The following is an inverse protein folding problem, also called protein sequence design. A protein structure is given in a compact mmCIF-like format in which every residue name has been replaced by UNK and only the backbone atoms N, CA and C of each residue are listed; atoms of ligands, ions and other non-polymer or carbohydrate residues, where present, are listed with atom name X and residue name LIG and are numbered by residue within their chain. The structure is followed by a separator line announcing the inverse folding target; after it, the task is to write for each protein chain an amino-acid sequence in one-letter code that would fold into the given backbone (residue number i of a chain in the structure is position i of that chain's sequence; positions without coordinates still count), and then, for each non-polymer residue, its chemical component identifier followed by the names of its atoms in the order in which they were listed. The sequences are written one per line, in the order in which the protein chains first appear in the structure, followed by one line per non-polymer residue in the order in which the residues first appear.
data_IF_553969158011
#
_entry.id   IF_553969158011
#
_cell.length_a   1.000
_cell.length_b   1.000
_cell.length_c   1.000
_cell.angle_alpha   90.00
_cell.angle_beta   90.00
_cell.angle_gamma   90.00
#
_symmetry.space_group_name_H-M   'P 1'
#
loop_
_entity.id
_entity.type
_entity.pdbx_description
1 polymer ?
#
# COMPACT_ATOMS: atom_id res chain seq x y z
N UNK A 1 -19.89 34.93 5.03
CA UNK A 1 -20.45 34.19 5.92
C UNK A 1 -21.35 33.84 5.11
N UNK A 2 -21.48 32.46 4.26
CA UNK A 2 -22.33 31.83 3.24
C UNK A 2 -23.26 31.05 4.22
N UNK A 3 -24.37 31.40 4.89
CA UNK A 3 -25.65 30.80 5.32
C UNK A 3 -25.67 29.60 4.52
N UNK A 4 -25.32 28.08 3.91
CA UNK A 4 -25.60 27.30 3.54
C UNK A 4 -27.03 26.98 3.83
N UNK A 5 -28.26 27.50 3.65
CA UNK A 5 -29.46 26.72 3.85
C UNK A 5 -29.26 24.97 3.83
N UNK A 6 -29.27 24.15 5.06
CA UNK A 6 -29.21 22.68 5.23
C UNK A 6 -30.71 22.95 4.36
N UNK A 7 -31.06 22.39 3.41
CA UNK A 7 -32.13 21.78 2.99
C UNK A 7 -32.14 20.01 3.50
N UNK A 8 -33.35 20.21 4.02
CA UNK A 8 -33.26 18.35 4.39
C UNK A 8 -32.86 17.79 3.38
N UNK A 9 -31.81 17.09 3.53
CA UNK A 9 -31.81 15.38 2.46
C UNK A 9 -32.48 14.66 2.87
N UNK A 10 -33.20 14.03 1.69
CA UNK A 10 -34.16 13.25 1.37
C UNK A 10 -33.11 11.90 1.02
N UNK A 11 -33.47 11.09 2.02
CA UNK A 11 -32.10 9.86 2.05
C UNK A 11 -33.39 8.55 1.63
N UNK A 12 -33.08 8.37 -0.19
CA UNK A 12 -33.68 7.28 -0.50
C UNK A 12 -32.96 6.08 -0.85
N UNK A 13 -33.78 4.91 -0.24
CA UNK A 13 -33.23 3.83 -0.78
C UNK A 13 -33.66 2.62 -1.34
N UNK A 14 -32.89 1.43 -1.69
CA UNK A 14 -33.93 0.51 -2.50
C UNK A 14 -35.18 -0.19 -1.49
N UNK A 15 -35.01 -0.12 -0.24
CA UNK A 15 -36.39 -0.63 0.43
C UNK A 15 -37.31 0.76 -0.45
N UNK A 16 -37.15 1.62 -0.64
CA UNK A 16 -37.93 2.61 -0.73
C UNK A 16 -38.59 2.13 -2.17
N UNK A 17 -37.98 1.68 -2.94
CA UNK A 17 -38.63 1.02 -4.77
C UNK A 17 -39.89 0.13 -4.50
N UNK A 18 -39.80 -0.39 -3.06
CA UNK A 18 -41.04 -1.57 -2.97
C UNK A 18 -41.16 -2.43 -3.68
N UNK A 19 -40.04 -2.96 -4.49
CA UNK A 19 -39.90 -4.36 -5.29
C UNK A 19 -40.09 -5.65 -4.96
N UNK A 20 -40.76 -6.54 -5.80
CA UNK A 20 -41.10 -7.68 -5.13
C UNK A 20 -39.59 -8.30 -5.28
N UNK A 21 -39.61 -9.48 -4.00
CA UNK A 21 -38.00 -10.11 -3.78
C UNK A 21 -38.48 -11.70 -4.13
N UNK A 22 -37.54 -12.36 -4.37
CA UNK A 22 -38.07 -13.97 -5.19
C UNK A 22 -38.07 -14.89 -4.08
N UNK A 23 -38.66 -15.81 -3.88
CA UNK A 23 -38.72 -16.71 -2.79
C UNK A 23 -37.79 -17.16 -2.30
N UNK A 24 -37.51 -17.15 -1.85
CA UNK A 24 -35.86 -18.03 -1.03
C UNK A 24 -35.02 -16.98 -0.67
N UNK A 25 -34.65 -15.42 -1.38
CA UNK A 25 -33.68 -14.73 -1.15
C UNK A 25 -34.03 -13.81 -0.24
N UNK A 26 -34.68 -14.38 0.61
CA UNK A 26 -35.75 -12.89 1.74
C UNK A 26 -34.24 -12.01 2.38
N UNK A 27 -33.32 -13.68 3.48
CA UNK A 27 -32.54 -13.17 3.99
C UNK A 27 -31.14 -12.18 3.38
N UNK A 28 -30.79 -12.85 1.98
CA UNK A 28 -30.04 -12.27 1.16
C UNK A 28 -30.14 -10.89 1.05
N UNK A 29 -31.58 -10.63 0.27
CA UNK A 29 -31.85 -9.24 -0.11
C UNK A 29 -31.86 -7.99 0.92
N UNK A 30 -31.90 -8.67 2.10
CA UNK A 30 -32.76 -7.64 3.28
C UNK A 30 -31.26 -7.28 3.80
N UNK A 31 -30.39 -7.33 3.31
CA UNK A 31 -28.68 -7.58 3.46
C UNK A 31 -28.15 -6.12 2.95
N UNK A 32 -29.22 -5.42 1.65
CA UNK A 32 -28.98 -4.79 0.91
C UNK A 32 -29.71 -3.81 0.83
N UNK A 33 -31.50 -3.82 1.20
CA UNK A 33 -32.34 -2.92 1.15
C UNK A 33 -32.20 -1.41 1.83
N UNK A 34 -30.85 -1.34 2.61
CA UNK A 34 -30.36 -0.22 2.84
C UNK A 34 -29.97 0.51 2.33
N UNK A 35 -29.31 -0.03 0.97
CA UNK A 35 -28.46 0.33 0.04
C UNK A 35 -29.07 1.95 -0.15
N UNK A 36 -27.92 2.54 -0.10
CA UNK A 36 -28.96 4.12 -0.55
C UNK A 36 -28.43 4.37 -1.98
N UNK A 37 -29.57 4.76 -2.84
CA UNK A 37 -29.89 5.29 -3.92
C UNK A 37 -29.67 7.03 -4.25
N UNK A 38 -29.24 7.26 -5.26
CA UNK A 38 -29.12 9.13 -5.71
C UNK A 38 -30.76 8.98 -6.27
N UNK A 39 -31.40 10.27 -6.35
CA UNK A 39 -32.62 11.09 -7.10
C UNK A 39 -32.97 10.23 -8.38
N UNK A 40 -31.93 10.40 -9.12
CA UNK A 40 -32.18 9.79 -10.50
C UNK A 40 -31.68 8.49 -10.92
N UNK A 41 -30.88 8.00 -10.50
CA UNK A 41 -31.29 6.16 -9.98
C UNK A 41 -32.10 5.74 -9.91
N UNK A 42 -33.03 6.24 -8.51
CA UNK A 42 -34.55 5.66 -7.73
C UNK A 42 -35.11 6.32 -8.66
N UNK A 43 -35.47 7.35 -9.74
CA UNK A 43 -36.33 7.09 -10.35
C UNK A 43 -36.50 6.55 -11.45
N UNK A 44 -35.11 6.23 -12.29
CA UNK A 44 -34.94 5.31 -13.05
C UNK A 44 -35.29 4.17 -13.02
N UNK A 45 -35.17 3.43 -11.77
CA UNK A 45 -35.85 2.37 -11.11
C UNK A 45 -36.99 1.86 -11.21
N UNK A 46 -37.25 3.07 -10.49
CA UNK A 46 -39.15 3.51 -10.13
C UNK A 46 -39.67 2.89 -11.94
N UNK A 47 -38.97 3.10 -12.83
CA UNK A 47 -39.72 3.47 -13.78
C UNK A 47 -39.46 1.34 -14.32
N UNK A 48 -38.70 0.57 -14.61
CA UNK A 48 -38.26 -0.25 -15.44
C UNK A 48 -37.75 -1.26 -14.63
N UNK A 49 -37.46 -0.89 -12.92
CA UNK A 49 -37.30 -2.41 -12.35
C UNK A 49 -38.97 -3.36 -12.01
N UNK A 50 -38.76 -4.28 -12.05
CA UNK A 50 -39.80 -5.12 -11.30
C UNK A 50 -39.75 -5.99 -10.35
N UNK A 51 -38.34 -6.33 -9.85
CA UNK A 51 -37.81 -7.10 -8.30
C UNK A 51 -36.42 -6.66 -7.61
N UNK A 52 -35.89 -7.03 -6.95
CA UNK A 52 -35.09 -7.07 -6.50
C UNK A 52 -34.51 -8.19 -6.10
N UNK A 53 -33.36 -8.51 -6.34
CA UNK A 53 -32.14 -9.86 -6.07
C UNK A 53 -30.23 -9.33 -5.77
N UNK A 54 -30.24 -10.08 -5.43
CA UNK A 54 -28.10 -10.25 -5.09
C UNK A 54 -27.77 -10.74 -5.91
N UNK A 55 -26.64 -10.66 -6.14
CA UNK A 55 -25.51 -11.36 -7.24
C UNK A 55 -24.68 -12.69 -6.51
N UNK A 56 -24.51 -13.52 -7.35
CA UNK A 56 -23.55 -14.29 -6.32
C UNK A 56 -22.36 -14.34 -5.82
N UNK A 57 -21.71 -13.06 -6.17
CA UNK A 57 -20.51 -12.42 -5.00
C UNK A 57 -21.26 -11.79 -3.86
N UNK A 58 -22.05 -11.38 -4.03
CA UNK A 58 -22.58 -11.14 -2.11
C UNK A 58 -23.12 -12.83 -1.28
N UNK A 59 -23.15 -14.23 -2.02
CA UNK A 59 -23.68 -15.06 -1.36
C UNK A 59 -21.91 -15.71 -1.18
N UNK A 60 -22.00 -15.67 -1.81
CA UNK A 60 -20.06 -16.29 -1.43
C UNK A 60 -19.16 -15.48 -0.89
N UNK A 61 -19.33 -13.89 -0.58
CA UNK A 61 -18.80 -13.40 0.29
C UNK A 61 -19.17 -13.02 1.66
N UNK A 62 -20.96 -13.11 1.96
CA UNK A 62 -21.03 -13.42 3.09
C UNK A 62 -20.80 -14.50 4.11
N UNK A 63 -20.97 -15.76 2.77
CA UNK A 63 -21.24 -16.74 3.77
C UNK A 63 -19.26 -17.22 4.08
N UNK A 64 -18.54 -17.35 2.89
CA UNK A 64 -17.05 -17.18 3.45
C UNK A 64 -16.82 -16.65 4.42
N UNK A 65 -17.25 -15.20 4.90
CA UNK A 65 -16.98 -14.34 5.76
C UNK A 65 -17.85 -14.28 7.39
N UNK A 66 -18.29 -15.31 7.27
CA UNK A 66 -19.72 -15.67 8.08
C UNK A 66 -20.34 -14.53 8.69
N UNK A 67 -20.71 -13.53 7.60
CA UNK A 67 -21.22 -12.10 8.19
C UNK A 67 -22.59 -11.63 8.71
N UNK A 68 -22.44 -11.67 10.13
CA UNK A 68 -24.02 -11.25 10.50
C UNK A 68 -25.01 -11.29 10.15
N UNK A 69 -26.35 -11.51 9.93
CA UNK A 69 -27.47 -11.49 9.22
C UNK A 69 -27.74 -9.90 9.13
N UNK A 70 -28.56 -9.97 8.02
CA UNK A 70 -28.52 -7.88 7.45
C UNK A 70 -27.84 -7.06 7.18
N UNK A 71 -26.49 -7.68 7.42
CA UNK A 71 -25.29 -6.74 6.97
C UNK A 71 -24.62 -7.21 5.76
N UNK A 72 -23.44 -6.29 4.87
CA UNK A 72 -21.98 -7.12 4.40
C UNK A 72 -20.79 -6.79 5.07
N UNK A 73 -20.04 -7.62 4.74
CA UNK A 73 -18.76 -7.81 5.24
C UNK A 73 -17.69 -6.01 5.03
N UNK A 74 -17.21 -5.68 5.79
CA UNK A 74 -15.95 -4.31 5.20
C UNK A 74 -15.05 -5.05 4.54
N UNK A 75 -14.93 -3.82 3.74
CA UNK A 75 -13.77 -4.58 2.37
C UNK A 75 -15.03 -4.72 1.29
N UNK A 76 -15.95 -4.29 1.11
CA UNK A 76 -17.07 -4.59 0.10
C UNK A 76 -17.84 -2.96 -0.40
N UNK A 77 -18.01 -2.34 -1.30
CA UNK A 77 -18.99 -1.73 -1.37
C UNK A 77 -20.14 -2.71 -2.20
N UNK A 78 -21.51 -2.11 -2.27
CA UNK A 78 -22.39 -2.37 -3.04
C UNK A 78 -22.56 -2.14 -4.36
N UNK A 79 -23.05 -2.69 -5.15
CA UNK A 79 -22.69 -2.31 -7.11
C UNK A 79 -24.48 -2.54 -7.18
N UNK A 80 -24.65 -1.47 -7.68
CA UNK A 80 -26.54 -1.91 -8.34
C UNK A 80 -26.11 -2.29 -9.80
N UNK A 81 -26.61 -3.20 -10.23
CA UNK A 81 -26.72 -3.42 -11.48
C UNK A 81 -28.46 -3.58 -12.07
N UNK A 82 -28.39 -3.40 -13.06
CA UNK A 82 -30.34 -3.70 -13.41
C UNK A 82 -30.09 -4.94 -14.76
N UNK A 83 -30.49 -6.11 -14.00
CA UNK A 83 -30.51 -7.09 -15.43
C UNK A 83 -32.04 -7.95 -15.19
N UNK A 84 -32.92 -7.97 -16.57
CA UNK A 84 -33.89 -8.65 -16.99
C UNK A 84 -34.98 -8.30 -16.06
N UNK A 85 -34.95 -6.87 -15.76
CA UNK A 85 -35.96 -6.34 -15.02
C UNK A 85 -35.73 -6.28 -13.44
N UNK A 86 -35.20 -7.20 -13.11
CA UNK A 86 -34.48 -7.19 -11.64
C UNK A 86 -33.35 -5.75 -11.16
N UNK A 87 -33.14 -5.29 -10.00
CA UNK A 87 -32.43 -4.65 -9.71
C UNK A 87 -31.40 -5.53 -9.12
N UNK A 88 -29.98 -6.42 -9.38
CA UNK A 88 -29.44 -7.10 -8.49
C UNK A 88 -28.10 -6.68 -8.06
N UNK A 89 -27.57 -6.33 -6.38
CA UNK A 89 -27.13 -5.86 -6.23
C UNK A 89 -25.77 -7.01 -5.62
N UNK A 90 -24.27 -6.65 -5.66
CA UNK A 90 -23.87 -7.39 -5.54
C UNK A 90 -21.96 -6.53 -5.21
N UNK A 91 -21.68 -7.30 -4.07
CA UNK A 91 -20.23 -6.70 -3.44
C UNK A 91 -19.02 -6.65 -4.50
N UNK A 92 -18.63 -5.92 -4.26
CA UNK A 92 -17.35 -5.37 -5.23
C UNK A 92 -16.02 -5.38 -4.05
N UNK A 93 -15.01 -5.91 -4.27
CA UNK A 93 -13.73 -5.87 -3.00
C UNK A 93 -13.76 -4.10 -3.34
N UNK A 94 -13.41 -3.37 -2.40
CA UNK A 94 -13.13 -1.92 -1.92
C UNK A 94 -12.92 -1.90 -0.50
N UNK A 95 -11.50 -2.20 -0.10
CA UNK A 95 -10.70 -1.68 1.19
C UNK A 95 -11.41 -0.29 1.59
N UNK A 96 -11.72 0.96 1.06
CA UNK A 96 -12.18 2.08 1.02
C UNK A 96 -13.68 2.02 2.04
N UNK A 97 -14.21 0.40 1.61
CA UNK A 97 -15.33 0.39 2.46
C UNK A 97 -15.26 -0.56 3.77
N UNK A 98 -15.81 0.33 5.11
CA UNK A 98 -16.20 -0.61 5.94
C UNK A 98 -17.28 -1.18 5.59
N UNK A 99 -17.90 -2.12 7.55
CA UNK A 99 -19.22 -2.95 7.00
C UNK A 99 -20.40 -1.84 5.94
N UNK A 100 -21.44 -2.82 5.57
CA UNK A 100 -22.43 -1.90 4.53
C UNK A 100 -22.77 -1.03 3.63
N UNK A 101 -21.00 -1.41 3.24
CA UNK A 101 -20.68 -0.63 1.86
C UNK A 101 -20.63 0.88 2.17
N UNK A 102 -20.69 1.03 3.91
CA UNK A 102 -20.25 2.44 4.22
C UNK A 102 -18.72 3.07 4.08
N UNK A 103 -18.85 4.09 3.60
CA UNK A 103 -17.21 4.51 3.52
C UNK A 103 -16.33 4.54 4.44
N UNK A 104 -15.34 3.95 4.98
CA UNK A 104 -14.73 4.70 6.15
C UNK A 104 -14.19 6.17 6.65
N UNK A 105 -13.80 6.20 7.58
CA UNK A 105 -13.54 8.03 7.87
C UNK A 105 -12.74 8.40 7.50
N UNK A 106 -12.13 7.93 6.39
CA UNK A 106 -11.69 9.10 5.93
C UNK A 106 -10.87 8.56 4.39
N UNK A 107 -10.71 9.41 3.37
CA UNK A 107 -10.45 8.70 2.37
C UNK A 107 -9.28 8.52 2.32
N UNK A 108 -8.18 8.71 2.91
CA UNK A 108 -6.72 8.06 3.20
C UNK A 108 -6.82 6.90 4.14
N UNK A 109 -6.40 5.96 3.59
CA UNK A 109 -6.04 4.66 4.13
C UNK A 109 -4.66 4.19 5.09
N UNK A 110 -5.21 3.38 6.00
CA UNK A 110 -3.99 3.11 6.17
C UNK A 110 -3.30 1.65 6.63
N UNK A 111 -2.50 0.91 6.60
CA UNK A 111 -1.93 -0.34 6.11
C UNK A 111 -0.49 -0.45 7.63
N UNK A 112 -0.61 -1.65 8.01
CA UNK A 112 0.65 -1.77 9.09
C UNK A 112 1.42 -2.73 8.14
N UNK A 113 2.82 -2.04 8.12
CA UNK A 113 3.61 -2.93 8.01
C UNK A 113 4.45 -3.47 9.11
N UNK A 114 4.21 -4.58 8.87
CA UNK A 114 4.43 -5.83 10.04
C UNK A 114 4.14 -7.16 9.74
N UNK A 115 5.01 -8.19 10.46
CA UNK A 115 4.60 -9.98 10.45
C UNK A 115 3.86 -10.13 12.23
N UNK A 116 4.38 -8.98 12.98
CA UNK A 116 3.94 -9.43 14.26
C UNK A 116 2.30 -9.09 15.14
N UNK A 117 1.44 -10.38 14.88
CA UNK A 117 0.34 -10.12 15.58
C UNK A 117 0.01 -10.04 16.64
N UNK A 118 1.07 -9.52 17.60
CA UNK A 118 0.68 -8.50 18.49
C UNK A 118 0.43 -6.97 18.93
N UNK A 119 1.31 -6.79 17.56
CA UNK A 119 1.38 -4.57 17.41
C UNK A 119 0.27 -4.82 16.39
N UNK A 120 -0.15 -5.68 15.57
CA UNK A 120 -1.20 -5.87 14.94
C UNK A 120 -2.88 -5.62 15.66
N UNK A 121 -2.97 -6.56 16.13
CA UNK A 121 -4.07 -6.74 16.83
C UNK A 121 -4.75 -5.43 17.40
N UNK A 122 -3.91 -4.53 18.03
CA UNK A 122 -4.39 -3.28 18.57
C UNK A 122 -4.79 -2.25 17.71
N UNK A 123 -4.27 -2.40 16.21
CA UNK A 123 -4.28 -1.80 15.18
C UNK A 123 -5.21 -1.58 14.50
N UNK A 124 -5.22 -2.72 14.61
CA UNK A 124 -6.48 -3.50 13.20
C UNK A 124 -7.81 -3.13 12.94
N UNK A 125 -8.92 -2.21 13.98
CA UNK A 125 -10.04 -1.80 13.68
C UNK A 125 -9.23 -0.50 12.44
N UNK A 126 -8.52 0.40 13.20
CA UNK A 126 -8.07 1.62 12.01
C UNK A 126 -7.42 1.49 10.69
N UNK A 127 -6.99 0.25 10.64
CA UNK A 127 -6.19 -0.46 8.89
C UNK A 127 -7.38 -0.52 8.23
N UNK A 128 -7.25 -0.86 6.82
CA UNK A 128 -7.37 -1.71 5.73
C UNK A 128 -6.68 -2.01 4.93
N UNK A 129 -5.23 -2.24 5.31
CA UNK A 129 -4.11 -2.61 4.40
C UNK A 129 -2.98 -3.45 5.61
N UNK A 130 -2.10 -4.67 5.16
CA UNK A 130 -1.37 -4.79 6.08
C UNK A 130 -0.14 -5.33 4.97
N UNK A 131 0.93 -4.73 5.06
CA UNK A 131 2.06 -5.42 4.32
C UNK A 131 2.86 -5.99 4.96
N UNK A 132 3.87 -7.04 4.21
CA UNK A 132 4.92 -7.94 5.22
C UNK A 132 5.84 -7.98 3.87
N UNK A 133 7.08 -8.65 4.22
CA UNK A 133 8.04 -8.70 3.22
C UNK A 133 9.07 -9.72 3.90
N UNK A 134 9.84 -10.91 2.92
CA UNK A 134 10.40 -11.49 4.09
C UNK A 134 11.35 -11.42 5.24
N UNK A 135 11.91 -10.32 5.40
CA UNK A 135 12.75 -9.90 6.14
C UNK A 135 12.02 -9.64 7.58
N UNK A 136 10.55 -8.82 7.13
CA UNK A 136 9.73 -8.74 8.37
C UNK A 136 9.28 -9.94 9.03
N UNK A 137 8.77 -10.90 8.39
CA UNK A 137 8.13 -12.08 8.48
C UNK A 137 9.38 -13.01 9.09
N UNK A 138 10.47 -13.44 8.37
CA UNK A 138 11.23 -13.76 9.02
C UNK A 138 12.26 -13.40 10.57
N UNK A 139 13.34 -12.09 9.97
CA UNK A 139 14.02 -11.25 10.78
C UNK A 139 13.47 -11.03 12.13
N UNK A 140 12.62 -9.88 11.39
CA UNK A 140 11.91 -9.40 12.75
C UNK A 140 10.64 -9.75 13.45
N UNK A 141 10.18 -10.81 12.98
CA UNK A 141 9.24 -11.48 13.59
C UNK A 141 9.28 -13.10 14.03
N UNK A 142 9.36 -14.07 13.16
CA UNK A 142 9.74 -15.84 13.45
C UNK A 142 11.14 -15.86 13.91
N UNK A 143 12.01 -15.12 13.93
CA UNK A 143 13.59 -15.76 14.39
C UNK A 143 13.52 -14.87 15.61
N UNK A 144 13.18 -13.90 15.69
CA UNK A 144 13.15 -12.92 17.09
C UNK A 144 12.09 -13.45 18.39
N UNK A 145 12.76 -14.23 19.08
CA UNK A 145 12.25 -15.18 20.49
C UNK A 145 11.45 -13.17 21.28
N UNK A 146 11.62 -12.30 21.18
CA UNK A 146 10.86 -10.99 21.81
C UNK A 146 9.88 -10.59 21.04
N UNK A 147 9.78 -11.15 19.72
CA UNK A 147 8.60 -10.56 18.98
C UNK A 147 7.20 -11.77 18.96
N UNK A 148 8.09 -13.55 18.70
CA UNK A 148 7.59 -14.31 18.36
C UNK A 148 7.75 -15.08 19.93
N UNK A 149 7.07 -14.39 20.79
CA UNK A 149 6.37 -14.70 22.23
C UNK A 149 6.49 -16.24 22.66
N UNK A 150 7.53 -17.05 23.55
CA UNK A 150 7.25 -18.40 23.80
C UNK A 150 7.55 -19.53 22.38
N UNK A 151 8.30 -18.72 21.13
CA UNK A 151 8.31 -19.75 20.08
C UNK A 151 6.71 -20.02 18.98
N UNK A 152 5.67 -19.35 19.78
CA UNK A 152 4.15 -19.53 19.41
C UNK A 152 4.12 -19.95 17.76
N UNK A 153 4.40 -19.15 16.60
CA UNK A 153 4.73 -19.60 15.52
C UNK A 153 5.51 -19.98 15.05
N UNK A 154 5.19 -21.34 14.51
CA UNK A 154 6.55 -21.90 13.59
C UNK A 154 6.77 -22.20 12.33
N UNK A 155 5.87 -21.24 11.35
CA UNK A 155 5.87 -20.46 10.21
C UNK A 155 5.21 -19.11 9.63
N UNK A 156 5.52 -19.45 8.62
CA UNK A 156 4.78 -17.92 7.45
C UNK A 156 3.55 -18.23 7.90
N UNK A 157 3.09 -19.83 7.30
CA UNK A 157 1.70 -20.07 7.12
C UNK A 157 0.75 -19.56 8.62
N UNK A 158 1.28 -19.70 9.27
CA UNK A 158 0.65 -19.65 11.53
C UNK A 158 0.41 -18.29 11.10
N UNK A 159 1.86 -17.35 10.87
CA UNK A 159 1.50 -16.04 10.93
C UNK A 159 0.60 -15.36 10.32
N UNK A 160 0.31 -15.87 8.94
CA UNK A 160 -0.25 -14.97 7.87
C UNK A 160 -1.58 -15.72 8.46
N UNK A 161 -2.47 -16.99 8.66
CA UNK A 161 -3.47 -17.19 9.58
C UNK A 161 -4.13 -16.27 10.40
N UNK A 162 -3.07 -16.11 11.30
CA UNK A 162 -3.73 -14.97 12.29
C UNK A 162 -3.61 -14.04 12.15
N UNK A 163 -2.66 -13.43 11.59
CA UNK A 163 -2.80 -11.96 10.52
C UNK A 163 -4.51 -12.14 10.02
N UNK A 164 -4.44 -12.31 9.56
CA UNK A 164 -6.07 -13.20 8.22
C UNK A 164 -6.77 -13.06 9.91
N UNK A 165 -6.90 -13.54 10.91
CA UNK A 165 -7.91 -13.89 11.90
C UNK A 165 -8.57 -12.41 12.47
N UNK A 166 -7.27 -11.41 12.73
CA UNK A 166 -7.07 -10.58 13.39
C UNK A 166 -7.82 -9.05 12.02
N UNK A 167 -7.23 -9.00 11.49
CA UNK A 167 -7.64 -7.77 10.44
C UNK A 167 -9.39 -7.97 9.58
N UNK A 168 -9.90 -9.03 9.87
CA UNK A 168 -10.68 -9.79 9.16
C UNK A 168 -11.07 -9.50 8.03
N UNK A 169 -12.31 -8.86 7.04
CA UNK A 169 -12.55 -8.95 5.52
C UNK A 169 -12.32 -7.75 5.45
N UNK A 170 -12.12 -6.83 6.18
CA UNK A 170 -12.02 -5.50 5.78
C UNK A 170 -10.46 -4.83 5.36
N UNK A 171 -9.51 -5.49 5.13
CA UNK A 171 -8.04 -5.68 4.67
C UNK A 171 -7.73 -6.20 3.81
N UNK A 172 -6.80 -5.93 3.26
CA UNK A 172 -5.97 -6.63 2.01
C UNK A 172 -4.44 -6.64 2.81
N UNK A 173 -4.12 -7.74 2.41
CA UNK A 173 -2.54 -8.53 2.80
C UNK A 173 -1.70 -8.61 2.10
N UNK A 174 -0.90 -7.92 1.72
CA UNK A 174 0.15 -7.85 0.89
C UNK A 174 1.51 -8.78 1.34
N UNK A 175 1.67 -10.04 0.75
CA UNK A 175 2.31 -11.00 1.07
C UNK A 175 3.80 -11.38 0.21
N UNK A 176 4.88 -10.73 0.29
CA UNK A 176 5.65 -11.22 -0.95
C UNK A 176 6.51 -12.39 -1.19
N UNK A 177 6.97 -12.75 -2.54
CA UNK A 177 7.39 -14.16 -2.85
C UNK A 177 8.74 -13.96 -2.09
N UNK A 178 9.14 -15.74 -1.86
CA UNK A 178 10.09 -15.53 -0.98
C UNK A 178 10.95 -15.57 -2.18
N UNK A 179 10.88 -15.54 -3.75
CA UNK A 179 11.62 -16.09 -4.50
C UNK A 179 11.42 -15.18 -5.89
N UNK A 180 11.22 -13.66 -5.90
CA UNK A 180 11.24 -13.44 -7.09
C UNK A 180 11.81 -13.87 -8.11
N UNK A 181 12.79 -14.14 -8.18
CA UNK A 181 14.03 -15.10 -9.27
C UNK A 181 13.41 -16.47 -9.66
N UNK A 182 13.07 -16.88 -9.19
CA UNK A 182 12.40 -18.45 -9.46
C UNK A 182 12.10 -18.34 -10.54
N UNK A 183 12.67 -19.45 -11.98
CA UNK A 183 12.74 -19.40 -13.14
C UNK A 183 11.62 -20.50 -13.40
N UNK A 184 11.14 -21.33 -12.86
CA UNK A 184 10.00 -22.02 -13.04
C UNK A 184 8.55 -21.02 -12.27
N UNK A 185 7.73 -20.89 -13.20
CA UNK A 185 6.56 -19.67 -12.72
C UNK A 185 5.44 -20.46 -12.26
N UNK A 186 5.34 -21.96 -12.14
CA UNK A 186 4.79 -22.77 -11.75
C UNK A 186 4.76 -22.68 -9.86
N UNK A 187 5.87 -22.81 -9.73
CA UNK A 187 6.49 -22.89 -8.11
C UNK A 187 5.68 -21.23 -7.91
N UNK A 188 5.80 -20.42 -8.30
CA UNK A 188 5.18 -19.66 -7.82
C UNK A 188 3.82 -19.16 -8.06
N UNK A 189 2.99 -19.71 -8.45
CA UNK A 189 1.65 -20.33 -8.66
C UNK A 189 1.48 -20.54 -7.98
N UNK A 190 2.50 -22.07 -7.17
CA UNK A 190 2.25 -22.44 -6.12
C UNK A 190 2.13 -21.62 -4.57
N UNK A 191 3.31 -21.18 -4.25
CA UNK A 191 3.29 -20.11 -3.25
C UNK A 191 1.99 -19.17 -3.41
N UNK A 192 2.04 -18.55 -4.87
CA UNK A 192 0.70 -17.61 -4.47
C UNK A 192 -0.64 -18.50 -4.36
N UNK A 193 -1.31 -19.42 -4.62
CA UNK A 193 -2.31 -20.08 -4.54
C UNK A 193 -2.29 -20.60 -2.86
N UNK A 194 -1.14 -21.24 -2.36
CA UNK A 194 -0.76 -21.29 -1.09
C UNK A 194 -1.89 -19.93 -0.51
N UNK A 195 -0.98 -18.88 -0.29
CA UNK A 195 -1.41 -17.77 0.03
C UNK A 195 -3.03 -17.75 0.48
N UNK A 196 -3.19 -17.43 -1.39
CA UNK A 196 -4.95 -17.33 -2.10
C UNK A 196 -6.06 -18.53 -0.68
N UNK A 197 -5.17 -19.80 -0.28
CA UNK A 197 -6.03 -20.96 0.71
C UNK A 197 -6.33 -20.31 1.44
N UNK A 198 -5.00 -19.53 2.15
CA UNK A 198 -5.28 -18.80 3.59
C UNK A 198 -5.71 -17.96 3.86
N UNK A 199 -5.73 -16.96 3.17
CA UNK A 199 -5.94 -15.56 3.42
C UNK A 199 -7.06 -15.07 2.38
N UNK A 200 -7.75 -16.33 1.74
CA UNK A 200 -9.03 -15.69 0.94
C UNK A 200 -8.90 -15.13 -0.57
N UNK A 201 -9.36 -15.61 -1.92
CA UNK A 201 -8.88 -14.56 -3.19
C UNK A 201 -9.39 -13.00 -2.54
N UNK A 202 -10.04 -12.84 -1.76
CA UNK A 202 -10.98 -11.27 -1.33
C UNK A 202 -9.59 -10.81 -0.18
N UNK A 203 -8.21 -11.11 0.35
CA UNK A 203 -7.42 -10.81 0.72
C UNK A 203 -5.75 -10.14 0.70
N UNK A 204 -6.13 -11.67 -0.26
CA UNK A 204 -4.51 -11.80 -0.36
C UNK A 204 -4.10 -10.83 -1.59
N UNK A 205 -2.96 -10.49 -1.45
CA UNK A 205 -2.51 -9.68 -2.78
C UNK A 205 -0.79 -9.89 -2.74
N UNK A 206 -0.41 -10.62 -3.86
CA UNK A 206 1.04 -11.39 -4.28
C UNK A 206 1.76 -9.92 -4.26
N UNK A 207 3.17 -9.50 -3.37
CA UNK A 207 3.77 -8.71 -3.65
C UNK A 207 4.76 -9.03 -4.31
N UNK A 208 5.45 -8.39 -5.23
CA UNK A 208 6.55 -8.53 -6.42
C UNK A 208 7.20 -7.51 -6.31
N UNK A 209 8.95 -7.44 -6.61
CA UNK A 209 9.81 -6.22 -6.51
C UNK A 209 10.44 -6.25 -7.71
N UNK A 210 10.39 -5.00 -8.16
CA UNK A 210 11.22 -4.41 -8.92
C UNK A 210 12.49 -4.99 -8.70
N UNK A 211 12.83 -5.99 -10.19
CA UNK A 211 14.30 -6.70 -9.77
C UNK A 211 15.33 -6.15 -10.44
N UNK A 212 15.06 -4.79 -10.78
CA UNK A 212 16.69 -4.06 -11.69
C UNK A 212 17.23 -5.58 -12.54
N UNK A 213 19.43 -4.72 -12.94
CA UNK A 213 19.40 -6.44 -13.43
C UNK A 213 19.10 -7.62 -12.21
N UNK A 214 19.02 -7.84 -11.31
CA UNK A 214 18.91 -9.21 -10.62
C UNK A 214 18.70 -10.39 -11.44
N UNK A 215 18.68 -11.32 -10.89
CA UNK A 215 18.36 -12.45 -11.79
C UNK A 215 18.94 -13.68 -11.89
N UNK A 216 18.28 -14.82 -12.03
CA UNK A 216 18.57 -16.04 -11.75
C UNK A 216 20.35 -16.50 -11.31
N UNK A 217 21.23 -16.25 -12.19
CA UNK A 217 22.56 -16.06 -12.61
C UNK A 217 23.44 -15.53 -11.68
N UNK A 218 22.69 -13.82 -11.01
CA UNK A 218 23.58 -13.44 -10.21
C UNK A 218 22.99 -13.43 -8.51
N UNK A 219 22.21 -13.25 -8.86
CA UNK A 219 20.96 -13.60 -7.34
C UNK A 219 21.98 -13.91 -6.23
N UNK A 220 22.69 -14.81 -6.24
CA UNK A 220 23.80 -15.77 -5.19
C UNK A 220 24.98 -14.64 -5.11
N UNK A 221 25.12 -13.69 -5.89
CA UNK A 221 26.37 -12.31 -5.81
C UNK A 221 25.58 -11.28 -3.89
N UNK A 222 24.06 -11.06 -4.28
CA UNK A 222 23.69 -10.73 -3.05
C UNK A 222 23.99 -11.16 -1.45
N UNK A 223 23.70 -12.45 -1.44
CA UNK A 223 24.42 -13.38 -0.59
C UNK A 223 25.58 -13.98 -0.28
N UNK A 224 26.43 -13.68 -0.69
CA UNK A 224 27.95 -14.08 -0.80
C UNK A 224 28.98 -12.92 -0.37
N UNK A 225 30.24 -13.22 -0.12
CA UNK A 225 31.04 -11.87 -0.07
C UNK A 225 30.76 -10.67 0.84
N UNK A 226 30.90 -9.49 -0.32
CA UNK A 226 30.28 -8.26 0.29
C UNK A 226 28.91 -7.66 0.12
N UNK A 227 28.41 -8.71 -0.51
CA UNK A 227 26.79 -8.99 -1.15
C UNK A 227 26.37 -7.77 -2.25
N UNK A 228 27.94 -7.42 -2.70
CA UNK A 228 27.49 -6.19 -3.62
C UNK A 228 27.37 -7.12 -5.42
N UNK A 229 26.24 -6.20 -6.03
CA UNK A 229 26.23 -6.90 -7.50
C UNK A 229 27.55 -6.26 -8.61
N UNK A 230 27.83 -7.24 -9.26
CA UNK A 230 28.83 -6.85 -10.55
C UNK A 230 28.44 -5.79 -11.19
N UNK A 231 27.17 -6.21 -11.52
CA UNK A 231 26.83 -4.93 -12.51
C UNK A 231 25.77 -3.73 -11.83
N UNK A 232 26.12 -2.15 -12.33
CA UNK A 232 25.83 -1.27 -12.28
C UNK A 232 24.01 -1.36 -12.22
N UNK A 233 22.84 -1.04 -11.31
CA UNK A 233 22.05 -0.81 -11.71
C UNK A 233 21.54 -0.63 -12.54
N UNK A 234 21.85 0.55 -13.61
CA UNK A 234 21.32 0.66 -14.89
C UNK A 234 22.40 0.20 -16.02
N UNK A 235 23.09 -0.80 -16.01
CA UNK A 235 23.42 -1.77 -16.84
C UNK A 235 22.83 -2.99 -17.26
N UNK A 236 22.05 -3.53 -16.60
CA UNK A 236 21.14 -4.48 -16.46
C UNK A 236 20.94 -4.90 -18.49
N UNK A 237 20.71 -6.19 -18.59
CA UNK A 237 19.85 -5.91 -19.89
C UNK A 237 18.60 -6.05 -19.64
N UNK A 238 17.98 -6.17 -20.87
CA UNK A 238 16.51 -5.50 -20.95
C UNK A 238 15.52 -6.52 -20.13
N UNK A 239 16.00 -7.66 -20.39
CA UNK A 239 15.18 -8.67 -20.22
C UNK A 239 14.92 -9.26 -18.54
N UNK A 240 16.23 -8.51 -17.76
CA UNK A 240 16.50 -8.57 -16.53
C UNK A 240 15.86 -7.58 -15.75
N UNK A 241 16.28 -6.22 -16.38
CA UNK A 241 15.31 -5.07 -15.99
C UNK A 241 14.18 -5.51 -15.75
N UNK A 242 13.37 -6.04 -17.01
CA UNK A 242 12.06 -6.05 -17.22
C UNK A 242 11.41 -7.25 -16.22
N UNK A 243 12.05 -8.32 -15.48
CA UNK A 243 11.73 -9.45 -15.26
C UNK A 243 10.82 -9.01 -14.17
N UNK A 244 11.12 -8.07 -13.03
CA UNK A 244 9.85 -8.04 -12.29
C UNK A 244 7.95 -7.30 -13.08
N UNK A 245 8.49 -6.90 -13.85
CA UNK A 245 7.69 -6.10 -14.62
C UNK A 245 6.18 -7.45 -15.26
N UNK A 246 7.48 -8.45 -15.94
CA UNK A 246 6.70 -9.61 -16.82
C UNK A 246 6.31 -10.64 -15.76
N UNK A 247 6.70 -10.65 -14.35
CA UNK A 247 6.39 -11.18 -13.59
C UNK A 247 5.08 -10.58 -12.62
N UNK A 248 5.46 -9.52 -12.46
CA UNK A 248 3.89 -8.82 -12.54
C UNK A 248 2.67 -9.11 -13.01
N UNK A 249 2.93 -8.75 -14.33
CA UNK A 249 1.59 -8.90 -15.28
C UNK A 249 1.33 -10.24 -15.40
N UNK A 250 2.66 -10.91 -15.40
CA UNK A 250 2.12 -12.78 -15.52
C UNK A 250 0.79 -13.32 -14.43
N UNK A 251 1.48 -12.38 -13.27
CA UNK A 251 0.37 -13.15 -11.74
C UNK A 251 -0.81 -12.14 -12.40
N UNK A 252 -1.18 -11.39 -12.57
CA UNK A 252 -2.36 -10.45 -12.40
C UNK A 252 -3.51 -11.16 -13.74
N UNK A 253 -2.35 -11.21 -15.19
CA UNK A 253 -3.51 -12.47 -16.24
C UNK A 253 -3.85 -13.22 -15.70
N UNK A 254 -3.05 -13.66 -14.84
CA UNK A 254 -3.92 -15.63 -13.37
C UNK A 254 -4.52 -15.24 -12.42
N UNK A 255 -4.77 -13.83 -12.24
CA UNK A 255 -6.27 -13.19 -11.29
C UNK A 255 -5.26 -13.14 -10.47
N UNK A 256 -4.58 -12.71 -9.86
CA UNK A 256 -3.92 -12.37 -8.60
C UNK A 256 -3.77 -10.77 -8.75
N UNK A 257 -4.14 -10.09 -7.73
CA UNK A 257 -3.98 -8.91 -7.19
C UNK A 257 -2.50 -8.40 -6.76
N UNK A 258 -1.83 -7.87 -7.24
CA UNK A 258 -0.27 -7.62 -7.39
C UNK A 258 0.36 -6.00 -6.34
N UNK A 259 0.75 -6.24 -5.18
CA UNK A 259 1.64 -5.54 -4.82
C UNK A 259 2.90 -5.13 -5.23
N UNK A 260 3.25 -4.06 -6.45
CA UNK A 260 4.31 -4.19 -7.08
C UNK A 260 5.26 -2.87 -6.42
N UNK A 261 6.25 -3.42 -5.48
CA UNK A 261 7.25 -2.81 -4.31
C UNK A 261 8.41 -2.52 -5.07
N UNK A 262 9.95 -2.07 -4.21
CA UNK A 262 10.81 -1.60 -4.85
C UNK A 262 10.72 -0.50 -5.38
N UNK A 263 9.83 0.40 -5.25
CA UNK A 263 10.19 1.33 -6.38
C UNK A 263 10.83 2.89 -5.02
N UNK A 264 11.40 3.43 -5.89
CA UNK A 264 12.08 4.37 -5.27
C UNK A 264 12.10 5.77 -6.16
N UNK A 265 12.34 5.65 -7.66
CA UNK A 265 12.51 6.77 -8.32
C UNK A 265 11.07 6.83 -8.83
N UNK A 266 11.02 8.19 -8.89
CA UNK A 266 9.62 9.15 -10.06
C UNK A 266 9.59 8.24 -11.51
N UNK A 267 10.42 7.80 -12.17
CA UNK A 267 10.41 7.44 -14.07
C UNK A 267 9.99 5.99 -13.66
N UNK A 268 10.16 5.01 -12.35
CA UNK A 268 9.49 4.03 -12.19
C UNK A 268 7.66 4.08 -12.54
N UNK A 269 7.47 5.20 -12.15
CA UNK A 269 5.69 5.17 -11.99
C UNK A 269 5.00 4.37 -13.00
N UNK A 270 5.43 5.50 -13.87
CA UNK A 270 5.16 5.12 -15.59
C UNK A 270 4.85 3.74 -15.91
N UNK A 271 6.03 3.04 -16.15
CA UNK A 271 6.55 2.04 -16.46
C UNK A 271 5.87 0.69 -15.78
N UNK A 272 5.88 0.87 -14.39
CA UNK A 272 5.17 -0.15 -13.46
C UNK A 272 3.65 -0.35 -13.26
N UNK A 273 2.83 0.66 -13.89
CA UNK A 273 1.55 0.70 -14.16
C UNK A 273 1.50 -0.04 -15.43
N UNK A 274 2.18 -0.39 -16.16
CA UNK A 274 1.95 -1.52 -17.37
C UNK A 274 1.38 -2.34 -16.99
N UNK A 275 2.10 -2.69 -16.24
CA UNK A 275 2.35 -3.91 -15.14
C UNK A 275 0.50 -4.74 -14.96
N UNK A 276 -0.16 -3.49 -14.79
CA UNK A 276 -1.41 -3.51 -14.10
C UNK A 276 -1.83 -4.19 -12.85
N UNK A 277 -0.86 -3.14 -11.83
CA UNK A 277 -0.75 -3.77 -10.22
C UNK A 277 -1.87 -3.28 -9.83
N UNK A 278 -2.20 -3.86 -8.72
CA UNK A 278 -3.48 -3.47 -8.13
C UNK A 278 -3.34 -2.08 -6.50
N UNK A 279 -1.39 -2.69 -6.07
CA UNK A 279 -1.01 -1.39 -5.52
C UNK A 279 0.52 -0.96 -6.37
N UNK A 280 0.72 0.09 -6.46
CA UNK A 280 2.33 0.78 -6.35
C UNK A 280 2.76 1.27 -5.31
N UNK A 281 4.56 0.87 -5.18
CA UNK A 281 5.25 1.43 -3.61
C UNK A 281 5.92 2.72 -4.28
N UNK A 282 5.70 3.24 -2.92
CA UNK A 282 7.05 5.05 -3.02
C UNK A 282 7.60 4.76 -1.66
N UNK A 283 8.86 4.33 -1.60
CA UNK A 283 10.14 4.26 -0.55
C UNK A 283 10.58 5.47 -0.38
N UNK A 284 10.28 5.86 0.48
CA UNK A 284 10.53 7.52 0.83
C UNK A 284 12.23 7.67 1.82
N UNK A 285 12.27 6.64 3.05
CA UNK A 285 13.15 7.38 3.64
C UNK A 285 14.72 6.95 3.11
N UNK A 286 14.92 5.50 2.74
CA UNK A 286 16.51 5.52 2.34
C UNK A 286 16.67 6.49 1.22
N UNK A 287 16.07 6.67 0.27
CA UNK A 287 16.46 7.51 -1.18
C UNK A 287 16.08 9.10 -0.78
N UNK A 288 15.61 9.83 0.43
CA UNK A 288 15.63 10.59 0.76
C UNK A 288 16.92 11.08 0.96
N UNK A 289 17.66 10.37 2.35
CA UNK A 289 18.72 10.03 3.25
C UNK A 289 19.62 10.06 2.09
N UNK A 290 20.08 9.17 0.66
CA UNK A 290 20.77 8.95 -0.59
C UNK A 290 20.73 10.65 -0.75
N UNK A 291 20.01 11.07 -0.97
CA UNK A 291 20.00 12.95 -2.27
C UNK A 291 20.74 13.61 -0.69
N UNK A 292 20.22 13.66 0.26
CA UNK A 292 20.69 14.78 1.37
C UNK A 292 22.52 14.19 1.49
N UNK A 293 22.78 13.07 1.08
CA UNK A 293 23.95 12.56 1.49
C UNK A 293 25.08 13.10 0.12
N UNK A 294 24.61 12.68 -1.07
CA UNK A 294 24.66 12.96 -2.13
C UNK A 294 25.27 14.44 -2.48
N UNK A 295 24.21 15.27 -2.08
CA UNK A 295 24.11 16.52 -2.24
C UNK A 295 25.26 17.53 -1.11
N UNK A 296 25.36 16.76 0.15
CA UNK A 296 26.53 17.28 0.80
C UNK A 296 28.04 16.95 0.54
N UNK A 297 28.43 15.83 -0.17
CA UNK A 297 29.62 15.51 -0.67
C UNK A 297 29.55 16.46 -1.70
N UNK A 298 28.76 16.78 -3.08
CA UNK A 298 28.81 17.50 -4.14
C UNK A 298 28.69 18.83 -3.44
N UNK A 299 28.17 19.35 -2.70
CA UNK A 299 28.49 20.81 -1.98
C UNK A 299 29.43 21.03 -1.15
N UNK A 300 30.31 19.97 -0.59
CA UNK A 300 31.32 20.08 0.03
C UNK A 300 32.84 20.22 -0.73
N UNK A 301 33.19 19.25 -1.83
CA UNK A 301 33.20 19.51 -2.77
C UNK A 301 33.43 21.01 -3.79
N UNK A 302 31.88 21.00 -4.10
CA UNK A 302 32.13 22.92 -4.83
C UNK A 302 32.79 23.92 -3.73
N UNK A 303 32.83 24.09 -2.74
CA UNK A 303 32.88 24.96 -1.75
C UNK A 303 34.59 24.77 -1.35
N UNK A 304 35.65 23.51 -1.20
CA UNK A 304 36.67 23.21 -0.98
C UNK A 304 37.01 23.03 -1.83
N UNK A 305 37.19 22.61 -2.90
CA UNK A 305 37.56 22.09 -4.89
C UNK A 305 38.48 20.99 -4.07
N UNK A 306 38.22 20.12 -3.30
CA UNK A 306 39.02 18.95 -2.48
C UNK A 306 38.79 17.61 -3.02
N UNK A 307 39.71 17.01 -4.13
CA UNK A 307 38.99 15.56 -4.59
C UNK A 307 38.70 14.39 -3.91
N UNK A 308 39.43 14.49 -2.07
CA UNK A 308 38.77 13.58 -1.38
C UNK A 308 37.09 13.79 -1.08
N UNK A 309 36.16 14.57 -1.41
CA UNK A 309 35.36 14.51 -0.88
C UNK A 309 34.61 13.64 -2.19
N UNK A 310 34.58 13.99 -3.80
CA UNK A 310 34.46 12.98 -4.67
C UNK A 310 35.31 11.54 -4.61
N UNK A 311 36.30 11.23 -3.78
CA UNK A 311 36.54 9.84 -2.83
C UNK A 311 35.20 9.33 -2.10
N UNK A 312 35.11 10.04 -1.65
CA UNK A 312 33.96 9.56 -0.31
C UNK A 312 33.08 9.70 -0.94
N UNK A 313 32.41 10.25 -2.02
CA UNK A 313 31.17 10.50 -2.64
C UNK A 313 31.22 8.83 -3.20
N UNK A 314 32.27 8.90 -4.24
CA UNK A 314 32.75 7.52 -5.00
C UNK A 314 32.45 5.95 -4.05
N UNK A 315 32.87 6.11 -2.56
CA UNK A 315 32.84 4.91 -1.39
C UNK A 315 31.30 5.11 -1.32
N UNK A 316 30.86 6.14 -1.08
CA UNK A 316 29.16 6.23 -0.68
C UNK A 316 28.49 5.38 -2.16
N UNK A 317 28.87 5.66 -2.95
CA UNK A 317 27.83 5.69 -4.52
C UNK A 317 28.07 3.96 -4.59
N UNK A 318 29.24 3.38 -4.50
CA UNK A 318 29.62 2.18 -4.25
C UNK A 318 28.92 1.04 -2.97
N UNK A 319 28.84 1.55 -1.69
CA UNK A 319 28.12 1.06 -0.31
C UNK A 319 26.60 1.25 -0.86
N UNK A 320 25.81 2.00 -1.78
CA UNK A 320 24.56 2.12 -1.81
C UNK A 320 23.79 2.06 -2.92
N UNK A 321 24.10 0.97 -3.80
CA UNK A 321 24.41 0.24 -5.32
C UNK A 321 24.45 1.30 -6.59
N UNK A 322 24.90 2.41 -6.32
CA UNK A 322 24.91 3.65 -7.65
C UNK A 322 25.75 3.20 -8.50
N UNK A 323 26.97 2.78 -7.71
CA UNK A 323 27.99 1.93 -8.98
C UNK A 323 28.18 0.69 -8.29
N UNK A 324 28.97 -0.19 -9.16
CA UNK A 324 29.01 -1.65 -8.93
C UNK A 324 30.18 -1.58 -8.13
N UNK A 325 30.22 -2.93 -7.30
CA UNK A 325 31.94 -2.99 -6.46
C UNK A 325 32.62 -2.97 -7.45
N UNK A 326 32.87 -3.26 -8.62
CA UNK A 326 33.92 -3.52 -9.36
C UNK A 326 34.41 -1.80 -9.83
N UNK A 327 33.74 -1.06 -9.57
CA UNK A 327 33.74 0.76 -10.09
C UNK A 327 34.33 1.53 -9.23
N UNK A 328 35.92 0.73 -8.39
CA UNK A 328 36.36 1.56 -7.34
C UNK A 328 37.28 2.25 -7.97
N UNK A 329 37.83 2.31 -8.89
CA UNK A 329 38.79 3.20 -9.79
C UNK A 329 37.68 3.83 -11.02
N UNK A 330 36.86 3.97 -10.74
CA UNK A 330 35.98 5.25 -11.80
C UNK A 330 36.65 6.43 -11.12
N UNK A 331 37.25 7.27 -12.81
CA UNK A 331 37.59 8.68 -12.34
C UNK A 331 36.38 9.33 -11.73
N UNK A 332 36.78 10.65 -10.97
CA UNK A 332 36.17 11.21 -9.94
C UNK A 332 35.00 12.58 -10.64
N UNK A 333 35.73 12.67 -12.20
CA UNK A 333 34.53 13.55 -12.56
C UNK A 333 32.91 13.10 -13.26
N UNK A 334 33.67 11.61 -13.65
CA UNK A 334 32.41 10.83 -13.80
C UNK A 334 31.59 9.84 -12.86
N UNK A 335 31.93 9.97 -11.46
CA UNK A 335 31.48 9.93 -10.34
C UNK A 335 30.54 11.18 -10.28
N UNK A 336 31.38 12.14 -10.29
CA UNK A 336 30.40 14.02 -10.00
C UNK A 336 29.64 13.63 -11.23
N UNK A 337 29.39 13.56 -12.08
CA UNK A 337 28.43 13.19 -13.02
C UNK A 337 27.08 12.53 -13.39
N UNK A 338 27.71 11.02 -12.40
CA UNK A 338 26.27 10.13 -12.15
C UNK A 338 25.97 10.67 -10.73
N UNK A 339 26.36 11.36 -9.61
CA UNK A 339 25.52 11.83 -8.95
C UNK A 339 24.76 12.85 -8.93
N UNK A 340 25.36 13.93 -9.97
CA UNK A 340 24.05 15.02 -10.64
C UNK A 340 22.52 14.70 -11.56
N UNK A 341 23.50 13.46 -12.29
CA UNK A 341 22.09 13.08 -13.06
C UNK A 341 20.87 12.25 -11.88
N UNK A 342 21.48 11.04 -10.51
CA UNK A 342 20.80 11.19 -9.86
C UNK A 342 19.91 12.26 -9.12
N UNK A 343 20.19 13.51 -8.75
CA UNK A 343 19.99 14.62 -8.04
C UNK A 343 18.81 15.42 -9.28
N UNK A 344 19.29 15.30 -10.23
CA UNK A 344 18.63 15.30 -11.51
C UNK A 344 16.82 15.09 -11.95
N UNK A 345 16.99 13.54 -12.00
CA UNK A 345 15.93 12.90 -12.25
C UNK A 345 15.04 12.99 -10.79
N UNK A 346 15.69 13.79 -9.31
CA UNK A 346 14.85 14.02 -8.42
C UNK A 346 14.30 15.49 -8.35
N UNK A 347 14.52 15.99 -9.75
CA UNK A 347 14.45 17.55 -9.34
C UNK A 347 14.99 18.23 -8.27
N UNK A 348 15.94 17.66 -7.83
CA UNK A 348 17.03 18.24 -6.28
C UNK A 348 17.92 19.14 -7.02
N UNK A 349 18.15 20.61 -6.58
CA UNK A 349 19.36 21.21 -6.58
C UNK A 349 20.65 20.98 -5.34
N UNK A 350 21.20 20.90 -5.60
CA UNK A 350 22.30 21.00 -4.74
C UNK A 350 22.71 22.10 -3.91
N UNK A 351 21.92 23.56 -3.99
CA UNK A 351 22.39 24.59 -3.54
C UNK A 351 20.86 24.57 -2.69
N UNK A 352 20.08 23.86 -2.72
CA UNK A 352 18.68 23.96 -1.96
C UNK A 352 18.45 22.68 -1.24
N UNK A 353 19.11 21.78 -1.62
CA UNK A 353 19.55 20.34 -0.55
C UNK A 353 17.90 19.57 -0.91
N UNK A 354 17.73 18.96 -0.06
CA UNK A 354 16.88 17.62 -0.71
C UNK A 354 15.62 17.35 -0.60
N UNK A 355 15.01 18.30 0.67
CA UNK A 355 13.60 18.99 0.20
C UNK A 355 12.88 18.00 1.14
N UNK A 356 11.53 17.59 0.90
CA UNK A 356 10.97 16.89 1.70
C UNK A 356 11.05 15.18 1.75
N UNK A 357 11.87 14.67 0.55
CA UNK A 357 11.48 13.99 -0.03
C UNK A 357 10.31 12.93 -0.54
N UNK A 358 9.66 13.58 -1.10
CA UNK A 358 8.12 12.99 -1.71
C UNK A 358 8.11 13.91 -2.90
N UNK A 359 8.88 13.96 -3.66
CA UNK A 359 8.94 14.02 -4.82
C UNK A 359 8.61 12.77 -5.64
N UNK A 360 8.71 11.85 -5.83
CA UNK A 360 8.08 10.69 -6.32
C UNK A 360 6.93 10.14 -5.76
N UNK A 361 6.45 10.63 -4.47
CA UNK A 361 5.14 10.53 -4.48
C UNK A 361 4.08 11.44 -5.23
N UNK A 362 4.63 12.56 -5.40
CA UNK A 362 3.64 13.53 -6.16
C UNK A 362 3.78 13.26 -7.62
N UNK A 363 5.01 12.84 -7.92
CA UNK A 363 5.01 11.70 -9.53
C UNK A 363 4.16 10.77 -9.61
N UNK A 364 4.40 9.75 -8.36
CA UNK A 364 3.54 8.90 -8.73
C UNK A 364 1.70 9.43 -8.35
N UNK A 365 1.32 10.24 -7.87
CA UNK A 365 -0.17 10.55 -7.99
C UNK A 365 -0.71 11.11 -9.37
N UNK A 366 0.27 12.10 -9.69
CA UNK A 366 0.29 12.87 -11.10
C UNK A 366 0.20 11.36 -12.08
N UNK A 367 0.85 10.32 -12.16
CA UNK A 367 0.50 9.29 -12.66
C UNK A 367 -0.91 8.25 -13.05
N UNK A 368 -0.83 8.51 -11.63
CA UNK A 368 -2.10 7.46 -11.09
C UNK A 368 -3.23 8.18 -11.71
N UNK A 369 -3.19 9.86 -11.46
CA UNK A 369 -4.81 10.68 -12.21
C UNK A 369 -4.83 10.39 -13.60
N UNK A 370 -3.39 10.12 -14.81
CA UNK A 370 -4.18 9.78 -15.71
C UNK A 370 -3.81 8.13 -15.79
N UNK A 371 -3.82 7.17 -15.35
CA UNK A 371 -3.82 6.09 -15.53
C UNK A 371 -5.61 5.39 -15.42
N UNK A 372 -6.18 4.62 -16.80
CA UNK A 372 -6.72 3.77 -16.90
C UNK A 372 -6.67 3.02 -16.16
N UNK A 373 -6.14 2.43 -14.28
CA UNK A 373 -6.52 1.75 -13.78
C UNK A 373 -7.33 1.62 -12.76
N UNK A 374 -8.57 1.62 -12.49
CA UNK A 374 -9.74 2.44 -11.39
C UNK A 374 -9.74 1.78 -10.32
N UNK A 375 -8.83 0.91 -9.95
CA UNK A 375 -8.70 0.20 -8.40
C UNK A 375 -7.32 0.34 -8.03
N UNK A 376 -5.92 0.52 -9.11
CA UNK A 376 -4.79 0.82 -8.44
C UNK A 376 -4.78 1.97 -7.22
N UNK A 377 -3.66 1.61 -6.10
CA UNK A 377 -3.42 2.50 -5.40
C UNK A 377 -2.08 2.43 -5.24
N UNK A 378 -1.62 4.26 -4.50
CA UNK A 378 -0.33 4.34 -4.17
C UNK A 378 -0.11 3.83 -2.64
N UNK A 379 0.66 3.02 -1.96
CA UNK A 379 1.36 2.94 -0.45
C UNK A 379 2.45 3.73 -0.68
N UNK A 380 2.56 4.71 0.07
CA UNK A 380 3.59 5.51 0.82
C UNK A 380 4.05 4.76 1.91
N UNK A 381 5.53 4.29 1.29
CA UNK A 381 6.16 3.16 3.11
C UNK A 381 7.46 3.72 3.12
N UNK A 382 8.39 2.88 3.52
CA UNK A 382 9.60 3.13 4.20
C UNK A 382 10.16 4.20 5.17
N UNK A 383 8.99 4.78 6.07
CA UNK A 383 8.91 5.78 6.94
C UNK A 383 9.67 6.03 8.10
N UNK A 384 10.44 6.58 7.86
CA UNK A 384 10.71 7.03 9.93
C UNK A 384 10.61 8.28 10.41
N UNK A 385 11.89 8.60 11.24
CA UNK A 385 12.28 10.01 11.79
C UNK A 385 11.13 10.74 12.46
N UNK A 386 11.11 11.82 12.50
CA UNK A 386 9.63 12.66 13.60
C UNK A 386 8.91 13.53 12.45
N UNK A 387 9.38 13.57 11.02
CA UNK A 387 8.71 14.18 10.37
C UNK A 387 7.76 13.26 8.79
N UNK A 388 8.56 12.23 8.68
CA UNK A 388 7.86 11.91 7.15
C UNK A 388 6.12 11.86 7.43
N UNK A 389 5.93 11.10 8.49
CA UNK A 389 4.68 10.75 8.42
C UNK A 389 3.77 12.60 8.28
N UNK A 390 3.90 13.49 9.44
CA UNK A 390 3.47 14.97 8.99
C UNK A 390 3.78 15.74 7.85
N UNK A 391 4.65 15.46 7.02
CA UNK A 391 5.11 16.08 5.28
C UNK A 391 3.97 15.01 4.65
N UNK A 392 3.52 13.78 4.76
CA UNK A 392 2.76 13.03 4.11
C UNK A 392 1.55 13.67 4.16
N UNK A 393 0.76 13.90 5.60
CA UNK A 393 -0.16 14.55 5.77
C UNK A 393 -0.29 15.83 5.24
N UNK A 394 0.69 16.63 5.14
CA UNK A 394 0.73 17.59 4.81
C UNK A 394 -0.17 17.53 3.22
N UNK A 395 0.99 16.59 2.65
CA UNK A 395 0.73 16.94 0.84
C UNK A 395 -0.37 16.14 0.73
N UNK A 396 -1.08 15.38 1.44
CA UNK A 396 -2.08 14.63 1.51
C UNK A 396 -3.33 16.11 1.30
N UNK A 397 -2.88 17.09 2.32
CA UNK A 397 -3.92 18.12 2.11
C UNK A 397 -3.87 19.20 1.31
N UNK A 398 -3.04 19.03 0.27
CA UNK A 398 -2.54 19.98 -0.85
C UNK A 398 -3.65 19.84 -2.03
N UNK A 399 -3.97 21.29 -2.25
CA UNK A 399 -5.28 21.26 -3.34
C UNK A 399 -5.07 20.25 -4.64
N UNK A 400 -3.30 20.38 -4.52
CA UNK A 400 -3.12 19.26 -5.38
C UNK A 400 -3.90 17.96 -6.05
N UNK A 401 -3.70 17.29 -5.05
CA UNK A 401 -4.43 16.07 -4.65
C UNK A 401 -5.48 15.50 -3.72
N UNK A 402 -6.47 16.36 -3.97
CA UNK A 402 -7.74 15.99 -2.92
C UNK A 402 -8.08 15.28 -3.15
N UNK A 403 -8.44 15.16 -4.96
CA UNK A 403 -9.02 14.40 -6.02
C UNK A 403 -8.55 12.68 -5.63
N UNK A 404 -7.54 12.92 -5.24
CA UNK A 404 -6.29 11.57 -5.81
C UNK A 404 -6.37 10.58 -4.08
N UNK A 405 -6.85 11.31 -3.35
CA UNK A 405 -6.83 10.68 -1.29
C UNK A 405 -7.43 9.20 -0.94
N UNK A 406 -8.25 9.25 -2.18
CA UNK A 406 -9.09 7.82 -1.91
C UNK A 406 -8.68 6.64 -2.65
N UNK A 407 -7.33 7.20 -3.52
CA UNK A 407 -6.03 6.05 -4.23
C UNK A 407 -4.57 6.01 -3.35
N UNK A 408 -4.72 6.39 -2.07
CA UNK A 408 -3.88 6.33 -1.36
C UNK A 408 -3.72 5.43 0.23
N UNK A 409 -2.87 4.56 0.21
CA UNK A 409 -2.45 3.84 1.73
C UNK A 409 -1.52 4.39 2.06
N UNK A 410 -1.29 4.69 3.70
CA UNK A 410 0.20 4.99 4.14
C UNK A 410 0.25 4.01 5.02
N UNK A 411 1.42 3.73 4.93
CA UNK A 411 2.22 1.85 5.37
C UNK A 411 2.80 2.25 6.32
N UNK A 412 3.07 1.77 7.74
CA UNK A 412 4.53 1.90 8.64
C UNK A 412 4.67 0.50 9.82
N UNK A 413 5.44 0.50 10.61
CA UNK A 413 5.62 -0.20 11.49
C UNK A 413 4.14 0.41 12.48
N UNK A 414 3.60 -0.38 13.17
CA UNK A 414 2.05 0.03 14.33
C UNK A 414 3.15 0.96 15.02
N UNK A 415 3.77 0.54 15.83
CA UNK A 415 4.34 1.82 16.65
C UNK A 415 4.47 3.05 16.22
N UNK A 416 5.15 3.13 15.38
CA UNK A 416 5.45 4.66 14.65
C UNK A 416 4.21 5.13 14.10
N UNK A 417 3.38 4.53 13.77
CA UNK A 417 1.49 5.18 13.54
C UNK A 417 1.38 5.35 15.05
N UNK A 418 1.21 4.52 15.44
CA UNK A 418 0.82 5.01 16.93
C UNK A 418 1.28 6.05 18.07
N UNK A 419 2.38 6.43 17.88
CA UNK A 419 3.07 7.62 18.11
C UNK A 419 2.40 8.93 17.97
N UNK A 420 1.69 9.25 16.97
CA UNK A 420 0.98 10.49 16.08
C UNK A 420 -0.64 10.50 16.89
N UNK A 421 -0.86 9.34 17.50
CA UNK A 421 -2.03 9.87 18.54
C UNK A 421 -1.53 10.41 19.80
N UNK A 422 -0.16 10.78 19.77
CA UNK A 422 -0.16 11.66 21.71
C UNK A 422 0.80 12.40 20.87
N UNK A 423 1.13 13.68 21.92
CA UNK A 423 1.50 15.07 21.80
C UNK A 423 2.05 15.02 24.01
N UNK A 424 2.69 16.15 23.92
CA UNK A 424 3.14 16.75 25.42
C UNK A 424 1.62 17.16 25.90
N UNK A 425 1.11 18.00 25.25
CA UNK A 425 -0.04 18.26 25.69
C UNK A 425 -1.43 17.72 25.69
N UNK A 426 -2.05 16.38 25.27
CA UNK A 426 -2.33 14.86 25.74
C UNK A 426 -1.82 14.52 27.25
N UNK A 427 -1.00 14.24 27.31
CA UNK A 427 -0.26 14.41 28.87
C UNK A 427 -0.64 14.86 29.91
N UNK A 428 -0.38 16.72 29.49
CA UNK A 428 -0.65 17.66 30.31
C UNK A 428 -1.86 17.55 30.90
N UNK A 429 -2.91 17.77 29.44
CA UNK A 429 -4.24 18.02 29.75
C UNK A 429 -5.27 16.74 30.48
N UNK A 430 -4.40 16.02 30.02
CA UNK A 430 -5.09 14.48 31.19
C UNK A 430 -4.59 14.83 32.82
N UNK A 431 -3.27 15.06 32.74
CA UNK A 431 -3.17 15.01 34.39
C UNK A 431 -3.82 16.37 34.84
N UNK A 432 -3.82 17.46 34.31
CA UNK A 432 -5.08 18.24 34.59
C UNK A 432 -6.19 18.00 35.05
N UNK A 433 -7.14 17.26 34.47
CA UNK A 433 -7.98 16.21 34.20
C UNK A 433 -8.62 15.53 35.56
N UNK A 434 -7.25 14.69 35.48
CA UNK A 434 -7.43 13.80 36.65
C UNK A 434 -7.16 14.23 38.17
N UNK A 435 -6.37 15.61 38.24
CA UNK A 435 -5.83 16.25 39.12
C UNK A 435 -7.73 16.91 39.85
N UNK A 436 -8.43 17.31 38.62
CA UNK A 436 -9.95 17.72 38.84
C UNK A 436 -10.54 17.11 39.42
N UNK A 437 -10.76 15.84 38.96
CA UNK A 437 -11.64 14.69 38.90
C UNK A 437 -11.58 14.67 40.26
N UNK A 438 -10.39 13.73 40.89
CA UNK A 438 -9.72 13.37 42.21
C UNK A 438 -10.61 14.64 43.21
N UNK A 439 -11.00 15.91 42.75
CA UNK A 439 -11.29 16.99 43.71
C UNK A 439 -12.68 16.77 44.06
N UNK A 440 -13.75 16.18 43.16
CA UNK A 440 -15.27 15.59 43.82
C UNK A 440 -15.12 14.07 44.63
N UNK A 441 -13.91 14.18 45.10
CA UNK A 441 -14.55 12.79 46.28
C UNK A 441 -14.06 13.79 47.45
#
# INVERSE_FOLDING_TARGET
MTTTHRCARIRLTLRDLHLPVPPGREELVARVLDTPVERETFEFLSERARGIDVGAGLEEVVTHFRTPPGGTPAGFRRELGLREGAVVVDLVRDIGCGENGRQRPTNVLYSADSANPYEVEPLAPFVSNLTCNPGIIYDLFLNNPEANIGGRFRDRDEVMMELGRILGPGCDISVELNNPFEEDFSKILEEAARFREILSPWRVVIKVPHTGPVNPGNVGQLLQGDGGLDVRFSRGATKDCLRGHNLALRLAEEGYRVNFTLMFEPYQTQLALQARPYFINAFIRHRKIQTERICGFLRAHELTRQQDQLEKLRSYLIASDYLSSGEKNLGLEEVGAIAREVLHARGVDVSSGAGDGLDAVRHSLRALRNANLDDTRLIICSMEGAFNYPDIDRLLMEPEFADMTRRIVVTAEPRYLARFASSNQVISYQRRFMKAARGQS
#
